data_IF_750854060775
#
_entry.id   IF_750854060775
#
_cell.length_a   1.000
_cell.length_b   1.000
_cell.length_c   1.000
_cell.angle_alpha   90.00
_cell.angle_beta   90.00
_cell.angle_gamma   90.00
#
_symmetry.space_group_name_H-M   'P 1'
#
loop_
_entity.id
_entity.type
_entity.pdbx_description
1 polymer ?
#
# COMPACT_ATOMS: atom_id res chain seq x y z
N UNK A 1 10.20 -17.80 -3.81
CA UNK A 1 9.25 -17.63 -3.53
C UNK A 1 8.04 -18.38 -5.26
N UNK A 2 7.32 -19.09 -4.36
CA UNK A 2 6.25 -19.73 -5.62
C UNK A 2 4.96 -19.05 -5.76
N UNK A 3 5.33 -18.11 -6.93
CA UNK A 3 4.56 -17.07 -7.09
C UNK A 3 3.07 -17.79 -7.61
N UNK A 4 2.83 -18.54 -7.97
CA UNK A 4 1.89 -19.79 -8.51
C UNK A 4 0.84 -19.84 -6.96
N UNK A 5 1.67 -20.53 -6.09
CA UNK A 5 1.13 -20.94 -4.78
C UNK A 5 0.49 -19.58 -4.02
N UNK A 6 1.57 -18.34 -4.15
CA UNK A 6 0.43 -16.99 -3.61
C UNK A 6 -0.71 -16.58 -4.29
N UNK A 7 -0.92 -16.82 -5.57
CA UNK A 7 -1.83 -16.56 -6.41
C UNK A 7 -3.16 -17.37 -6.20
N UNK A 8 -2.51 -19.09 -5.89
CA UNK A 8 -3.67 -20.00 -5.94
C UNK A 8 -4.23 -19.50 -3.94
N UNK A 9 -3.66 -18.94 -3.17
CA UNK A 9 -4.10 -18.62 -2.01
C UNK A 9 -4.78 -17.31 -1.99
N UNK A 10 -4.49 -16.48 -2.71
CA UNK A 10 -5.35 -14.96 -3.07
C UNK A 10 -6.67 -15.46 -3.76
N UNK A 11 -6.11 -16.13 -4.47
CA UNK A 11 -7.64 -16.43 -5.59
C UNK A 11 -8.98 -17.43 -4.57
N UNK A 12 -8.28 -18.20 -4.39
CA UNK A 12 -9.42 -18.81 -2.85
C UNK A 12 -9.95 -18.31 -1.95
N UNK A 13 -9.37 -17.46 -1.37
CA UNK A 13 -10.04 -16.49 -0.36
C UNK A 13 -10.82 -15.21 -1.19
N UNK A 14 -10.50 -14.69 -2.42
CA UNK A 14 -11.43 -13.86 -2.69
C UNK A 14 -12.40 -14.81 -3.28
N UNK A 15 -12.52 -15.74 -3.70
CA UNK A 15 -13.74 -16.73 -3.75
C UNK A 15 -14.97 -16.93 -2.78
N UNK A 16 -14.44 -16.33 -1.36
CA UNK A 16 -15.08 -16.30 -0.06
C UNK A 16 -16.34 -15.07 0.26
N UNK A 17 -17.37 -15.09 0.18
CA UNK A 17 -17.98 -13.99 0.69
C UNK A 17 -17.45 -12.66 1.65
N UNK A 18 -17.26 -11.51 0.75
CA UNK A 18 -16.45 -10.20 1.67
C UNK A 18 -16.69 -10.37 2.91
N UNK A 19 -17.65 -10.89 3.83
CA UNK A 19 -17.80 -10.56 5.29
C UNK A 19 -16.18 -11.87 5.86
N UNK A 20 -15.95 -12.77 5.41
CA UNK A 20 -15.22 -14.03 5.47
C UNK A 20 -14.02 -13.87 5.02
N UNK A 21 -14.12 -13.08 3.52
CA UNK A 21 -13.03 -13.34 2.60
C UNK A 21 -11.81 -12.01 3.67
N UNK A 22 -12.22 -10.74 3.85
CA UNK A 22 -11.28 -9.90 4.78
C UNK A 22 -10.64 -10.70 6.08
N UNK A 23 -11.70 -11.13 6.97
CA UNK A 23 -10.72 -11.45 8.10
C UNK A 23 -9.92 -12.87 7.67
N UNK A 24 -10.35 -13.59 7.21
CA UNK A 24 -9.26 -14.57 6.80
C UNK A 24 -8.29 -14.36 5.75
N UNK A 25 -7.98 -13.37 4.93
CA UNK A 25 -7.02 -12.72 4.46
C UNK A 25 -5.88 -12.39 5.44
N UNK A 26 -6.51 -11.52 6.50
CA UNK A 26 -5.96 -10.43 7.64
C UNK A 26 -4.80 -11.74 8.23
N UNK A 27 -5.58 -12.66 8.40
CA UNK A 27 -5.39 -13.94 9.68
C UNK A 27 -4.49 -14.59 8.96
N UNK A 28 -4.49 -14.53 7.51
CA UNK A 28 -3.23 -15.55 6.62
C UNK A 28 -2.09 -14.62 6.82
N UNK A 29 -2.33 -13.51 6.08
CA UNK A 29 -1.07 -12.28 6.27
C UNK A 29 -0.43 -12.37 7.42
N UNK A 30 -1.13 -11.91 8.73
CA UNK A 30 -0.65 -11.90 9.89
C UNK A 30 0.22 -13.22 10.22
N UNK A 31 -0.04 -14.39 9.79
CA UNK A 31 0.39 -15.86 9.78
C UNK A 31 1.38 -15.95 9.23
N UNK A 32 2.28 -15.61 7.65
CA UNK A 32 2.67 -15.74 7.24
C UNK A 32 3.31 -14.70 6.29
N UNK A 33 2.67 -13.51 6.59
CA UNK A 33 3.50 -12.23 5.96
C UNK A 33 4.17 -11.48 7.68
N UNK A 34 4.42 -10.38 6.94
CA UNK A 34 4.50 -9.28 7.90
C UNK A 34 3.84 -8.34 8.03
N UNK A 35 2.45 -8.04 8.35
CA UNK A 35 1.55 -6.91 8.47
C UNK A 35 2.38 -5.83 9.08
N UNK A 36 3.25 -5.66 9.86
CA UNK A 36 3.88 -4.93 10.64
C UNK A 36 5.45 -4.54 10.17
N UNK A 37 6.16 -4.93 9.05
CA UNK A 37 7.20 -4.80 8.92
C UNK A 37 7.85 -3.15 8.69
N UNK A 38 8.74 -2.90 8.48
CA UNK A 38 9.77 -1.12 8.40
C UNK A 38 8.78 -0.98 7.18
N UNK A 39 8.07 0.14 7.85
CA UNK A 39 7.34 0.91 6.45
C UNK A 39 8.50 2.00 6.02
N UNK A 40 9.61 2.23 6.17
CA UNK A 40 10.99 3.24 5.92
C UNK A 40 11.23 2.97 4.58
N UNK A 41 11.10 1.53 4.19
CA UNK A 41 11.40 1.22 2.79
C UNK A 41 10.81 2.02 1.44
N UNK A 42 9.09 1.98 2.15
CA UNK A 42 8.37 2.57 1.35
C UNK A 42 7.91 3.75 0.99
N UNK A 43 8.37 4.41 2.16
CA UNK A 43 8.75 6.25 2.08
C UNK A 43 10.03 6.38 1.02
N UNK A 44 10.96 5.52 0.87
CA UNK A 44 12.42 5.56 0.70
C UNK A 44 11.87 5.50 -0.77
N UNK A 45 11.08 4.45 -1.27
CA UNK A 45 10.41 4.18 -2.64
C UNK A 45 10.36 5.45 -3.29
N UNK A 46 9.15 6.03 -2.49
CA UNK A 46 8.37 6.90 -2.55
C UNK A 46 8.84 8.04 -3.60
N UNK A 47 10.03 8.22 -2.46
CA UNK A 47 10.80 9.37 -2.47
C UNK A 47 11.75 9.01 -3.84
N UNK A 48 11.59 8.02 -4.09
CA UNK A 48 12.92 7.60 -5.53
C UNK A 48 11.93 8.11 -6.27
N UNK A 49 10.97 7.50 -6.03
CA UNK A 49 10.02 7.68 -7.49
C UNK A 49 9.25 9.71 -7.48
N UNK A 50 9.74 10.39 -6.54
CA UNK A 50 9.86 11.62 -6.64
C UNK A 50 11.11 12.03 -7.86
N UNK A 51 11.99 12.41 -7.11
CA UNK A 51 13.39 11.93 -7.69
C UNK A 51 13.24 11.87 -9.47
N UNK A 52 12.59 10.53 -9.76
CA UNK A 52 12.86 10.04 -10.81
C UNK A 52 11.86 11.32 -11.65
N UNK A 53 10.41 11.51 -11.32
CA UNK A 53 9.11 12.46 -11.87
C UNK A 53 9.89 13.95 -12.03
N UNK A 54 11.03 14.34 -11.15
CA UNK A 54 11.47 15.43 -11.15
C UNK A 54 12.62 15.20 -12.30
N UNK A 55 13.48 14.34 -12.32
CA UNK A 55 14.62 14.28 -13.30
C UNK A 55 13.85 14.06 -14.92
N UNK A 56 12.47 13.70 -14.94
CA UNK A 56 11.93 14.01 -16.46
C UNK A 56 10.55 14.84 -16.68
N UNK A 57 10.75 15.71 -16.04
CA UNK A 57 10.12 17.16 -16.00
C UNK A 57 8.51 17.18 -15.64
N UNK A 58 8.16 15.94 -14.82
CA UNK A 58 7.04 15.50 -14.01
C UNK A 58 6.86 15.53 -12.95
N UNK A 59 7.03 16.65 -11.95
CA UNK A 59 7.27 17.24 -10.86
C UNK A 59 5.92 16.70 -9.88
N UNK A 60 5.80 16.18 -8.72
CA UNK A 60 4.48 16.38 -7.62
C UNK A 60 3.74 17.35 -7.48
N UNK A 61 4.39 18.64 -7.87
CA UNK A 61 3.79 19.64 -7.38
C UNK A 61 2.13 19.82 -8.22
N UNK A 62 1.04 20.07 -7.14
CA UNK A 62 -0.38 20.07 -7.71
C UNK A 62 -1.18 18.59 -8.81
N UNK A 63 0.06 17.31 -8.79
CA UNK A 63 -0.16 16.87 -9.10
C UNK A 63 -1.25 15.73 -8.78
N UNK A 64 -1.87 14.86 -9.57
CA UNK A 64 -2.86 14.04 -9.42
C UNK A 64 -2.47 12.91 -9.51
N UNK A 65 -2.28 12.08 -8.17
CA UNK A 65 -1.53 10.76 -8.01
C UNK A 65 -2.68 9.99 -8.01
N UNK A 66 -2.55 8.22 -8.77
CA UNK A 66 -3.04 7.34 -8.79
C UNK A 66 -2.35 6.15 -8.30
N UNK A 67 -2.64 5.58 -6.65
CA UNK A 67 -1.92 4.76 -6.50
C UNK A 67 -2.47 3.37 -6.59
N UNK A 68 -1.79 2.16 -7.34
CA UNK A 68 -2.93 1.11 -7.42
C UNK A 68 -2.25 -0.26 -6.26
N UNK A 69 -2.77 -0.74 -5.27
CA UNK A 69 -2.31 -1.88 -4.44
C UNK A 69 -1.83 -0.76 -3.19
N UNK A 70 -2.45 0.05 -2.20
CA UNK A 70 -2.15 0.27 -1.30
C UNK A 70 -2.16 -0.60 0.04
N UNK A 71 -2.91 -1.59 -0.46
CA UNK A 71 -2.75 -2.65 0.68
C UNK A 71 -3.07 -2.51 2.18
N UNK A 72 -1.91 -2.52 2.91
CA UNK A 72 -2.18 -1.89 4.40
C UNK A 72 -1.82 -0.63 5.30
N UNK A 73 -1.20 0.15 4.59
CA UNK A 73 -0.33 1.40 4.84
C UNK A 73 -0.28 2.12 3.69
N UNK A 74 -0.40 3.58 4.26
CA UNK A 74 -0.13 4.47 3.19
C UNK A 74 0.75 5.70 3.29
N UNK A 75 2.13 4.75 3.41
CA UNK A 75 2.97 5.45 3.26
C UNK A 75 3.38 6.22 1.84
N UNK A 76 2.85 5.56 0.83
CA UNK A 76 3.15 6.15 -0.51
C UNK A 76 2.31 7.56 -0.85
N UNK A 77 0.94 7.06 -0.62
CA UNK A 77 0.14 8.55 -0.33
C UNK A 77 0.39 9.61 0.62
N UNK A 78 1.03 8.95 1.86
CA UNK A 78 1.26 10.39 3.03
C UNK A 78 3.35 10.90 1.67
N UNK A 79 3.69 9.74 1.30
CA UNK A 79 4.96 10.67 1.10
C UNK A 79 5.08 11.45 -0.38
N UNK A 80 3.66 11.19 -1.76
CA UNK A 80 3.40 11.36 -1.90
C UNK A 80 2.70 13.05 -1.64
N UNK A 81 1.97 13.08 -1.17
CA UNK A 81 1.29 14.28 -0.38
C UNK A 81 2.62 15.27 0.09
N UNK A 82 3.31 14.78 1.14
CA UNK A 82 4.74 15.73 1.16
C UNK A 82 5.30 16.08 0.07
N UNK A 83 5.04 15.12 -0.66
CA UNK A 83 6.02 16.15 -2.32
C UNK A 83 5.27 16.80 -2.91
N UNK A 84 4.15 17.60 -2.78
CA UNK A 84 3.34 18.24 -3.55
C UNK A 84 2.05 18.29 -4.37
N UNK A 85 1.54 16.75 -4.23
CA UNK A 85 0.50 16.29 -4.59
C UNK A 85 -0.72 17.05 -4.12
N UNK A 86 -1.83 17.51 -4.63
CA UNK A 86 -2.70 18.01 -4.86
C UNK A 86 -3.64 17.24 -4.64
N UNK A 87 -3.96 15.88 -5.34
CA UNK A 87 -4.72 15.03 -5.77
C UNK A 87 -4.29 13.47 -5.21
N UNK A 88 -4.76 12.76 -4.41
CA UNK A 88 -3.92 11.53 -4.48
C UNK A 88 -5.01 10.57 -4.37
N UNK A 89 -5.42 9.32 -5.23
CA UNK A 89 -6.57 8.37 -5.53
C UNK A 89 -5.72 7.22 -5.58
N UNK A 90 -6.37 6.13 -4.14
CA UNK A 90 -5.62 4.73 -3.70
C UNK A 90 -6.69 4.07 -3.83
N UNK A 91 -6.60 2.92 -4.41
CA UNK A 91 -7.54 1.88 -5.19
C UNK A 91 -6.39 0.53 -4.56
N UNK A 92 -6.78 -0.22 -3.90
CA UNK A 92 -7.00 -1.69 -3.75
C UNK A 92 -8.52 -2.60 -3.87
N UNK A 93 -7.93 -4.40 -4.01
CA UNK A 93 -8.87 -4.99 -4.15
C UNK A 93 -9.56 -5.59 -3.25
N UNK A 94 -8.60 -4.80 -1.91
CA UNK A 94 -8.85 -5.48 -0.49
C UNK A 94 -8.83 -4.01 0.02
N UNK A 95 -9.89 -4.43 0.89
CA UNK A 95 -10.02 -2.76 2.32
C UNK A 95 -9.35 -3.34 3.20
N UNK A 96 -8.29 -3.26 3.33
CA UNK A 96 -7.21 -3.84 4.13
C UNK A 96 -6.47 -2.60 5.02
N UNK A 97 -7.34 -1.57 4.71
CA UNK A 97 -6.58 -0.66 6.19
C UNK A 97 -7.32 -0.75 6.99
N UNK A 98 -6.14 -0.62 8.01
CA UNK A 98 -6.85 -0.89 9.43
C UNK A 98 -6.43 0.70 10.30
N UNK A 99 -7.73 1.34 11.78
CA UNK A 99 -6.84 1.90 12.53
C UNK A 99 -5.61 1.75 12.97
N UNK A 100 -4.93 0.84 13.09
CA UNK A 100 -3.69 -0.08 13.73
C UNK A 100 -2.58 -0.04 13.15
N UNK A 101 -2.96 -0.08 11.27
CA UNK A 101 -1.76 -0.23 11.13
C UNK A 101 -1.20 0.95 10.01
N UNK A 102 -2.74 2.03 10.17
CA UNK A 102 -2.06 3.15 9.82
C UNK A 102 -1.34 4.14 10.89
N UNK A 103 -2.07 3.80 12.04
CA UNK A 103 -1.05 4.43 13.08
C UNK A 103 0.47 4.25 13.19
N UNK A 104 0.67 2.83 12.36
CA UNK A 104 2.14 2.44 12.61
C UNK A 104 2.80 3.82 10.60
N UNK A 105 2.32 3.86 9.72
CA UNK A 105 2.34 4.68 8.71
C UNK A 105 2.91 6.21 9.14
N UNK A 106 2.36 6.33 10.63
CA UNK A 106 1.97 7.63 10.64
C UNK A 106 3.49 7.88 11.76
N UNK A 107 4.38 6.84 12.16
CA UNK A 107 5.22 6.80 13.63
C UNK A 107 6.94 7.26 12.75
N UNK A 108 6.81 6.88 11.61
CA UNK A 108 7.70 7.09 10.55
C UNK A 108 8.04 8.75 10.65
N UNK A 109 7.23 9.66 10.91
CA UNK A 109 7.12 11.39 10.39
C UNK A 109 7.38 11.54 11.41
#
# INVERSE_FOLDING_TARGET
MNWKMKALVQNTVAALPDRLAQPVYYRIQKKFGDPASDIGPRYRSAARMGAWARRYHQGMDDASVLETGTGRAIDVPIACYLMGAGKIVSVDLNHYLRPELIRQSLRYL
#
